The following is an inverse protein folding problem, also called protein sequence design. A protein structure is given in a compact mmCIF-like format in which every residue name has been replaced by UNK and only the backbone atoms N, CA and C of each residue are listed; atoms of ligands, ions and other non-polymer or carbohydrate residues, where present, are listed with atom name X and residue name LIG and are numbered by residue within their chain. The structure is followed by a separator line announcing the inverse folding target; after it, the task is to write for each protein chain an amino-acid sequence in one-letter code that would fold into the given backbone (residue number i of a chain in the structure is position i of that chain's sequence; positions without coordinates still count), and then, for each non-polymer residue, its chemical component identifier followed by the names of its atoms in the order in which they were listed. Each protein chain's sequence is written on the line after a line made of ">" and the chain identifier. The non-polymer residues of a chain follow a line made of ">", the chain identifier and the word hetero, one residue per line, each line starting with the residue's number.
data_IF_751918433962
#
_entry.id   IF_751918433962
#
_cell.length_a   1.000
_cell.length_b   1.000
_cell.length_c   1.000
_cell.angle_alpha   90.00
_cell.angle_beta   90.00
_cell.angle_gamma   90.00
#
_symmetry.space_group_name_H-M   'P 1'
#
loop_
_entity.id
_entity.type
_entity.pdbx_description
1 polymer ?
#
# COMPACT_ATOMS: atom_id res chain seq x y z
N UNK A 1 -36.98 -5.66 41.65
CA UNK A 1 -35.84 -5.13 41.35
C UNK A 1 -35.28 -5.14 39.98
N UNK A 2 -35.61 -4.38 39.80
CA UNK A 2 -35.12 -3.66 38.32
C UNK A 2 -33.84 -3.87 37.75
N UNK A 3 -33.39 -4.76 37.05
CA UNK A 3 -32.25 -4.89 36.58
C UNK A 3 -31.82 -3.88 35.61
N UNK A 4 -31.06 -2.72 36.11
CA UNK A 4 -30.41 -1.93 35.61
C UNK A 4 -29.59 -2.47 34.06
N UNK A 5 -29.98 -1.91 33.10
CA UNK A 5 -29.75 -2.15 32.04
C UNK A 5 -28.24 -0.95 31.54
N UNK A 6 -26.80 -1.52 31.76
CA UNK A 6 -26.11 -1.15 31.34
C UNK A 6 -26.24 -0.15 30.01
N UNK A 7 -26.14 1.07 29.88
CA UNK A 7 -26.34 2.12 28.91
C UNK A 7 -25.03 1.67 28.33
N UNK A 8 -24.89 1.38 27.34
CA UNK A 8 -23.82 1.02 26.09
C UNK A 8 -23.09 2.47 26.35
N UNK A 9 -21.77 2.66 26.65
CA UNK A 9 -20.34 3.37 26.08
C UNK A 9 -20.96 3.43 24.35
N UNK A 10 -21.05 5.07 24.18
CA UNK A 10 -21.00 5.78 23.12
C UNK A 10 -19.99 5.14 22.50
N UNK A 11 -19.63 4.91 21.25
CA UNK A 11 -18.74 4.35 20.31
C UNK A 11 -17.70 6.18 20.47
N UNK A 12 -16.41 5.91 20.83
CA UNK A 12 -15.71 7.19 20.46
C UNK A 12 -15.45 7.92 19.04
N UNK A 13 -15.47 8.61 18.77
CA UNK A 13 -15.63 9.48 16.97
C UNK A 13 -14.48 9.75 16.50
N UNK A 14 -13.83 8.98 15.71
CA UNK A 14 -12.42 9.81 15.32
C UNK A 14 -12.70 10.57 14.08
N UNK A 15 -12.10 11.53 14.31
CA UNK A 15 -11.80 12.34 13.46
C UNK A 15 -10.17 12.33 12.24
N UNK A 16 -10.49 11.91 11.59
CA UNK A 16 -8.99 11.51 11.20
C UNK A 16 -8.33 12.83 10.09
N UNK A 17 -7.12 12.71 9.98
CA UNK A 17 -6.25 13.80 8.90
C UNK A 17 -5.40 12.45 8.61
N UNK A 18 -5.63 12.27 7.22
CA UNK A 18 -4.84 11.61 6.40
C UNK A 18 -3.70 12.38 5.01
N UNK A 19 -2.49 12.46 5.75
CA UNK A 19 -1.43 12.93 4.83
C UNK A 19 -0.79 12.19 3.85
N UNK A 20 -0.50 12.74 3.43
CA UNK A 20 0.33 12.26 1.79
C UNK A 20 -0.64 11.24 1.03
N UNK A 21 -1.90 11.44 0.90
CA UNK A 21 -3.26 10.33 1.12
C UNK A 21 -3.14 9.68 0.07
N UNK A 22 -2.46 10.33 -1.27
CA UNK A 22 -2.61 9.41 -2.55
C UNK A 22 -3.52 9.21 -3.07
N UNK A 23 -4.39 7.82 -3.82
CA UNK A 23 -5.04 7.54 -3.82
C UNK A 23 -6.01 6.90 -2.50
N UNK A 24 -5.91 6.72 -1.59
CA UNK A 24 -6.63 6.94 -0.54
C UNK A 24 -6.57 4.96 0.11
N UNK A 25 -5.37 4.49 -0.18
CA UNK A 25 -4.92 3.14 0.42
C UNK A 25 -4.90 3.16 1.80
N UNK A 26 -4.77 4.38 2.76
CA UNK A 26 -4.82 4.44 4.24
C UNK A 26 -5.72 4.99 4.65
N UNK A 27 -7.09 5.06 4.03
CA UNK A 27 -8.51 5.75 4.25
C UNK A 27 -9.09 4.04 4.05
N UNK A 28 -8.74 3.48 2.85
CA UNK A 28 -9.72 2.32 2.93
C UNK A 28 -8.90 1.11 3.61
N UNK A 29 -8.16 0.94 4.08
CA UNK A 29 -7.69 -0.24 5.14
C UNK A 29 -7.98 0.30 6.35
N UNK A 30 -8.74 2.10 6.74
CA UNK A 30 -8.85 2.14 8.47
C UNK A 30 -10.47 1.81 8.25
N UNK A 31 -11.52 2.35 7.25
CA UNK A 31 -12.65 2.08 6.78
C UNK A 31 -12.86 0.49 7.09
N UNK A 32 -11.95 -0.39 6.75
CA UNK A 32 -11.68 -1.96 6.88
C UNK A 32 -11.96 -2.06 8.22
N UNK A 33 -10.91 -1.62 9.15
CA UNK A 33 -10.09 -2.19 10.70
C UNK A 33 -11.29 -1.62 11.24
N UNK A 34 -12.32 -0.32 10.89
CA UNK A 34 -13.56 0.20 11.36
C UNK A 34 -15.07 -0.43 10.97
N UNK A 35 -15.02 -1.83 10.23
CA UNK A 35 -16.45 -1.93 9.94
C UNK A 35 -17.11 -2.94 10.85
N UNK A 36 -16.51 -3.50 11.91
CA UNK A 36 -17.16 -4.30 12.41
C UNK A 36 -17.03 -3.92 14.29
N UNK A 37 -16.19 -2.66 14.00
CA UNK A 37 -15.53 -2.38 15.81
C UNK A 37 -16.70 -1.59 16.35
N UNK A 38 -16.74 -1.67 17.33
CA UNK A 38 -18.29 -1.26 18.15
C UNK A 38 -17.62 0.16 18.91
N UNK A 39 -16.20 -0.08 18.93
CA UNK A 39 -15.42 1.00 20.24
C UNK A 39 -15.46 2.41 19.18
N UNK A 40 -15.25 2.34 17.98
CA UNK A 40 -15.21 3.37 17.49
C UNK A 40 -16.14 3.95 16.24
N UNK A 41 -16.34 5.11 15.82
CA UNK A 41 -16.83 5.50 14.76
C UNK A 41 -16.38 6.20 13.78
N UNK A 42 -16.13 6.13 12.82
CA UNK A 42 -15.42 7.54 11.73
C UNK A 42 -16.77 8.81 11.38
N UNK A 43 -16.09 9.52 12.07
CA UNK A 43 -17.32 10.88 11.83
C UNK A 43 -16.90 11.51 11.12
N UNK A 44 -15.72 12.23 10.30
CA UNK A 44 -14.94 12.93 9.36
C UNK A 44 -13.52 12.66 9.30
N UNK A 45 -13.09 12.87 7.45
CA UNK A 45 -11.84 12.53 7.10
C UNK A 45 -11.64 13.80 6.56
N UNK A 46 -10.53 14.12 6.76
CA UNK A 46 -9.48 15.70 5.64
C UNK A 46 -8.26 15.08 5.22
N UNK A 47 -8.34 14.90 3.74
CA UNK A 47 -6.87 14.18 3.12
C UNK A 47 -6.32 15.54 2.35
N UNK A 48 -4.67 15.18 3.07
CA UNK A 48 -3.63 16.54 2.20
C UNK A 48 -2.68 15.45 1.46
N UNK A 49 -3.00 16.26 -0.18
CA UNK A 49 -2.36 15.69 -1.14
C UNK A 49 -2.09 16.83 -2.05
N UNK A 50 -1.03 17.21 -2.19
CA UNK A 50 -0.61 18.25 -3.17
C UNK A 50 -0.64 17.95 -4.30
N UNK A 51 -0.78 16.78 -5.04
CA UNK A 51 -1.13 16.33 -6.58
C UNK A 51 -2.57 16.05 -7.04
N UNK A 52 -3.23 17.07 -8.10
CA UNK A 52 -3.88 16.55 -8.40
C UNK A 52 -4.65 15.70 -8.97
N UNK A 53 -4.04 15.10 -9.50
CA UNK A 53 -4.17 13.58 -10.36
C UNK A 53 -4.78 12.30 -9.11
N UNK A 54 -3.90 12.39 -8.10
CA UNK A 54 -4.28 11.71 -6.65
C UNK A 54 -5.36 12.78 -6.32
N UNK A 55 -5.57 13.35 -5.78
CA UNK A 55 -7.16 14.44 -5.03
C UNK A 55 -7.93 14.10 -6.14
N UNK A 56 -8.04 14.28 -7.63
CA UNK A 56 -9.27 13.57 -8.52
C UNK A 56 -9.39 11.88 -8.28
N UNK A 57 -8.41 11.36 -8.72
CA UNK A 57 -8.96 9.66 -8.36
C UNK A 57 -9.09 9.34 -6.65
N UNK A 58 -8.85 9.91 -5.52
CA UNK A 58 -9.34 9.91 -4.12
C UNK A 58 -10.91 10.50 -4.55
N UNK A 59 -11.40 11.62 -4.76
CA UNK A 59 -12.44 12.32 -4.63
C UNK A 59 -13.39 11.07 -5.36
N UNK A 60 -13.25 10.97 -6.55
CA UNK A 60 -13.89 10.36 -7.41
C UNK A 60 -14.71 8.83 -6.53
N UNK A 61 -13.60 8.03 -5.58
CA UNK A 61 -14.48 7.11 -5.16
C UNK A 61 -13.91 7.17 -4.08
N UNK A 62 -13.93 8.30 -3.01
CA UNK A 62 -13.82 8.52 -1.73
C UNK A 62 -14.37 9.53 -1.43
N UNK A 63 -15.28 10.49 -1.93
CA UNK A 63 -16.12 11.58 -1.41
C UNK A 63 -17.51 11.23 -1.34
N UNK A 64 -17.98 11.93 -0.09
CA UNK A 64 -19.37 11.53 -0.55
C UNK A 64 -19.37 10.38 0.95
N UNK A 65 -20.95 10.29 1.25
CA UNK A 65 -21.00 9.31 2.59
C UNK A 65 -21.04 7.66 2.19
N UNK A 66 -19.93 7.39 2.77
CA UNK A 66 -19.78 5.68 2.19
C UNK A 66 -20.64 5.35 3.16
N UNK A 67 -20.68 3.45 2.80
CA UNK A 67 -21.51 2.41 3.64
C UNK A 67 -21.44 2.26 4.92
N UNK A 68 -20.06 3.28 5.85
CA UNK A 68 -19.85 3.20 7.11
C UNK A 68 -20.68 4.80 8.02
N UNK A 69 -21.11 5.45 7.25
CA UNK A 69 -22.02 6.25 7.15
C UNK A 69 -21.25 8.02 7.78
N UNK A 70 -20.07 7.93 7.18
CA UNK A 70 -18.92 8.84 7.08
C UNK A 70 -19.80 10.06 6.72
N UNK A 71 -19.16 10.81 7.78
CA UNK A 71 -20.25 12.39 8.20
C UNK A 71 -19.80 13.27 6.65
N UNK A 72 -18.44 13.44 6.41
CA UNK A 72 -18.02 14.53 5.72
C UNK A 72 -16.58 14.03 5.85
N UNK A 73 -16.41 13.97 4.25
CA UNK A 73 -14.96 13.79 3.42
C UNK A 73 -14.39 15.36 2.59
N UNK A 74 -13.54 15.98 3.20
CA UNK A 74 -12.65 16.77 2.82
C UNK A 74 -11.07 16.93 2.16
N UNK A 75 -11.28 16.92 0.67
CA UNK A 75 -10.03 17.03 0.49
C UNK A 75 -9.49 18.10 0.17
N UNK A 76 -8.31 18.46 0.71
CA UNK A 76 -7.61 19.66 0.55
C UNK A 76 -6.34 19.48 -0.21
N UNK A 77 -6.20 20.55 -0.90
CA UNK A 77 -4.64 20.51 -1.87
C UNK A 77 -3.85 21.55 -0.95
N UNK A 78 -3.13 21.06 -0.10
CA UNK A 78 -2.43 21.86 0.04
C UNK A 78 -0.76 21.17 0.54
N UNK A 79 0.02 22.48 0.79
CA UNK A 79 1.65 21.74 1.04
C UNK A 79 1.82 20.83 2.27
N UNK A 80 1.85 20.12 3.14
CA UNK A 80 1.79 19.77 3.54
C UNK A 80 3.22 20.79 5.16
N UNK A 81 4.17 21.00 3.96
CA UNK A 81 5.49 21.82 4.98
C UNK A 81 4.83 23.19 5.25
N UNK A 82 3.64 23.50 4.93
CA UNK A 82 2.78 25.30 5.21
C UNK A 82 1.77 24.70 6.57
N UNK A 83 1.49 23.45 6.68
CA UNK A 83 0.46 23.51 7.59
C UNK A 83 0.97 23.55 8.81
N UNK A 84 -0.23 23.72 9.66
CA UNK A 84 0.37 24.82 11.31
C UNK A 84 -0.98 24.02 12.32
N UNK A 85 -0.48 24.06 13.29
CA UNK A 85 -1.97 23.13 14.29
C UNK A 85 -2.95 23.60 14.30
N UNK A 86 -3.62 24.76 13.80
CA UNK A 86 -4.62 25.72 13.82
C UNK A 86 -5.32 24.46 12.41
N UNK A 87 -4.33 23.96 11.64
CA UNK A 87 -5.26 23.39 10.61
C UNK A 87 -5.68 21.84 11.03
N UNK A 88 -5.18 21.53 12.16
CA UNK A 88 -5.33 19.88 12.57
C UNK A 88 -6.11 20.32 14.16
N UNK A 89 -6.93 21.48 14.38
CA UNK A 89 -7.13 21.18 16.20
C UNK A 89 -8.43 20.01 16.19
N UNK A 90 -9.45 19.86 14.74
CA UNK A 90 -10.17 18.68 15.70
C UNK A 90 -10.06 17.31 14.89
N UNK A 91 -8.40 16.77 14.51
CA UNK A 91 -8.30 15.79 14.36
C UNK A 91 -7.39 14.41 15.52
N UNK A 92 -8.13 13.95 15.95
CA UNK A 92 -7.71 12.50 16.72
C UNK A 92 -7.11 11.70 16.04
N UNK A 93 -6.97 11.94 15.14
CA UNK A 93 -6.30 10.06 14.30
C UNK A 93 -5.31 11.00 12.97
N UNK A 94 -4.34 10.33 13.11
CA UNK A 94 -3.49 10.73 11.86
C UNK A 94 -2.68 9.49 11.23
N UNK A 95 -2.87 9.58 9.89
CA UNK A 95 -2.61 8.80 8.71
C UNK A 95 -1.45 9.19 8.07
N UNK A 96 -0.37 8.50 7.74
CA UNK A 96 0.45 9.34 6.75
C UNK A 96 1.20 8.06 6.08
N UNK A 97 1.79 8.60 4.73
CA UNK A 97 2.60 7.39 4.04
C UNK A 97 3.64 8.75 3.03
N UNK A 98 4.39 9.21 4.18
CA UNK A 98 5.54 10.26 3.86
C UNK A 98 6.51 9.58 2.97
N UNK A 99 6.51 10.44 1.72
CA UNK A 99 7.74 10.27 0.58
C UNK A 99 9.07 10.10 1.48
N UNK A 100 9.74 8.91 0.67
CA UNK A 100 10.67 8.13 1.22
C UNK A 100 12.30 8.61 0.76
N UNK A 101 11.94 9.46 0.21
CA UNK A 101 13.38 10.34 -0.70
C UNK A 101 13.90 11.22 0.54
N UNK A 102 15.29 10.79 1.46
CA UNK A 102 16.66 10.10 0.25
C UNK A 102 16.48 8.79 0.75
N UNK A 103 15.81 7.97 1.65
CA UNK A 103 16.60 7.43 2.74
C UNK A 103 16.61 5.66 1.53
N UNK A 104 16.98 5.60 -0.05
CA UNK A 104 16.97 4.75 -0.16
C UNK A 104 18.80 4.74 -0.78
N UNK A 105 19.44 3.58 -0.35
CA UNK A 105 21.09 3.55 -0.81
C UNK A 105 21.70 3.76 -2.03
N UNK A 106 21.16 4.10 -2.87
CA UNK A 106 22.08 4.81 -3.88
C UNK A 106 23.51 5.27 -3.75
N UNK A 107 24.96 5.58 -3.51
CA UNK A 107 25.43 6.36 -3.22
C UNK A 107 25.30 7.42 -3.99
N UNK A 108 24.81 8.64 -3.37
CA UNK A 108 24.99 10.30 -3.96
C UNK A 108 23.55 10.62 -2.97
N UNK A 109 22.62 9.68 -1.90
CA UNK A 109 21.57 10.25 -1.67
C UNK A 109 21.66 10.78 -0.30
N UNK A 110 22.70 10.22 0.15
CA UNK A 110 22.84 10.44 1.57
C UNK A 110 23.56 11.48 1.95
N UNK A 111 24.22 12.28 0.96
CA UNK A 111 25.15 13.78 1.17
C UNK A 111 23.94 15.15 0.84
N UNK A 112 22.41 15.03 0.16
CA UNK A 112 21.66 15.68 -0.02
C UNK A 112 20.18 15.93 0.79
N UNK A 113 20.22 14.85 1.52
CA UNK A 113 18.95 14.87 2.36
C UNK A 113 18.39 15.88 3.14
N UNK A 114 19.50 16.73 3.86
CA UNK A 114 18.77 17.92 4.23
C UNK A 114 17.66 18.93 3.30
N UNK A 115 17.90 18.84 1.98
CA UNK A 115 17.32 20.34 1.34
C UNK A 115 16.44 19.31 0.24
N UNK A 116 15.85 18.00 0.74
CA UNK A 116 14.34 17.60 -0.46
C UNK A 116 13.26 18.13 0.47
N UNK A 117 12.95 18.74 -0.06
CA UNK A 117 10.99 19.62 0.24
C UNK A 117 10.60 18.54 0.67
N UNK A 118 10.92 17.51 0.50
CA UNK A 118 9.88 15.84 0.60
C UNK A 118 10.30 15.45 2.55
N UNK A 119 11.67 15.78 2.88
CA UNK A 119 11.57 15.56 4.07
C UNK A 119 10.64 17.14 5.17
N UNK A 120 10.90 17.93 4.47
CA UNK A 120 10.54 19.10 4.96
C UNK A 120 9.16 18.80 5.38
N UNK A 121 8.14 18.48 4.54
CA UNK A 121 7.19 18.01 4.66
C UNK A 121 6.33 17.29 5.90
N UNK A 122 7.44 16.63 6.05
CA UNK A 122 7.26 15.07 7.57
C UNK A 122 8.24 15.71 8.96
N UNK A 123 9.16 16.63 8.25
CA UNK A 123 9.44 17.51 9.57
C UNK A 123 8.68 18.59 10.00
N UNK A 124 7.96 18.82 9.18
CA UNK A 124 7.25 19.80 9.51
C UNK A 124 6.30 19.27 10.72
N UNK A 125 5.61 18.25 10.60
CA UNK A 125 4.53 17.15 11.04
C UNK A 125 4.98 16.72 12.39
N UNK A 126 6.53 16.31 12.09
CA UNK A 126 6.77 15.88 13.30
C UNK A 126 7.12 17.59 14.83
N UNK A 127 7.54 19.06 13.83
CA UNK A 127 7.28 19.54 14.60
C UNK A 127 6.10 20.13 15.32
N UNK A 128 5.29 19.94 14.57
CA UNK A 128 3.93 20.40 15.04
C UNK A 128 3.23 19.35 16.06
N UNK A 129 3.62 18.17 15.84
CA UNK A 129 3.16 17.30 17.05
C UNK A 129 3.87 17.27 18.17
N UNK A 130 5.40 17.57 17.80
CA UNK A 130 6.07 18.05 19.18
C UNK A 130 5.36 19.36 20.21
N UNK A 131 4.86 20.03 19.59
CA UNK A 131 4.51 21.31 20.39
C UNK A 131 2.82 21.73 20.36
N UNK A 132 2.21 21.10 19.88
CA UNK A 132 0.65 20.41 19.56
C UNK A 132 0.17 20.36 21.08
N UNK A 133 -0.70 21.13 21.50
CA UNK A 133 -1.42 20.93 22.65
C UNK A 133 -2.61 19.91 22.79
N UNK A 134 -3.14 19.07 21.69
CA UNK A 134 -4.17 18.02 21.95
C UNK A 134 -3.27 17.72 20.74
N UNK A 135 -2.68 16.70 21.03
CA UNK A 135 -1.80 15.65 19.93
C UNK A 135 -3.09 14.43 19.69
N UNK A 136 -2.77 13.64 18.41
CA UNK A 136 -4.17 12.61 18.15
C UNK A 136 -4.04 12.04 19.17
N UNK A 137 -5.31 11.01 19.13
CA UNK A 137 -5.25 9.78 20.05
C UNK A 137 -4.21 8.80 19.18
N UNK A 138 -4.40 8.35 17.98
CA UNK A 138 -3.58 7.83 17.23
C UNK A 138 -2.88 7.84 16.08
N UNK A 139 -1.79 7.37 16.38
CA UNK A 139 -0.77 7.65 15.00
C UNK A 139 -0.30 6.34 13.98
N UNK A 140 -0.75 6.19 12.49
CA UNK A 140 -0.52 5.28 11.73
C UNK A 140 0.36 6.01 10.68
N UNK A 141 1.92 5.44 10.64
CA UNK A 141 2.45 5.66 9.47
C UNK A 141 3.21 4.27 8.68
N UNK A 142 3.54 4.69 7.38
CA UNK A 142 3.77 3.42 6.50
C UNK A 142 5.33 4.01 5.91
N UNK A 143 6.13 3.47 5.98
CA UNK A 143 7.48 3.93 5.02
C UNK A 143 7.88 2.50 4.75
N UNK A 144 9.42 2.71 3.53
CA UNK A 144 9.86 1.73 3.23
C UNK A 144 10.82 0.97 4.54
N UNK A 145 11.07 -0.25 4.58
CA UNK A 145 12.21 -0.93 5.55
C UNK A 145 13.14 -0.23 5.85
N UNK A 146 14.21 0.49 5.13
CA UNK A 146 15.09 1.26 5.32
C UNK A 146 14.72 2.02 6.60
N UNK A 147 13.62 2.52 6.36
CA UNK A 147 12.88 3.82 7.42
C UNK A 147 13.70 3.45 8.95
N UNK A 148 13.58 2.37 9.48
CA UNK A 148 13.35 1.60 10.83
C UNK A 148 15.16 1.90 11.38
N UNK A 149 15.88 2.83 10.74
CA UNK A 149 17.65 2.66 11.10
C UNK A 149 17.81 3.99 10.49
N UNK A 150 16.82 4.65 10.44
CA UNK A 150 17.33 6.21 10.08
C UNK A 150 17.22 6.92 11.14
N UNK A 151 17.99 8.24 11.20
CA UNK A 151 17.73 9.14 12.07
C UNK A 151 16.34 10.10 11.80
N UNK A 152 15.40 9.74 10.90
CA UNK A 152 14.43 10.70 10.97
C UNK A 152 13.34 9.59 11.76
N UNK A 153 13.36 7.98 11.94
CA UNK A 153 12.90 6.87 12.47
C UNK A 153 13.34 7.24 14.38
N UNK A 154 14.44 7.71 14.75
CA UNK A 154 15.08 7.63 15.53
C UNK A 154 14.01 9.34 16.52
N UNK A 155 14.44 10.36 15.47
CA UNK A 155 13.50 11.77 15.99
C UNK A 155 11.83 11.38 16.43
N UNK A 156 11.12 10.56 15.23
CA UNK A 156 10.19 10.58 15.26
C UNK A 156 9.73 9.61 16.54
N UNK A 157 9.89 8.88 16.77
CA UNK A 157 10.47 7.51 17.70
C UNK A 157 9.97 8.27 19.46
N UNK A 158 11.15 9.41 19.16
CA UNK A 158 11.53 10.37 20.45
C UNK A 158 10.34 10.98 20.50
N UNK A 159 9.53 11.86 20.12
CA UNK A 159 9.01 12.78 20.13
C UNK A 159 7.16 11.75 20.45
N UNK A 160 7.40 10.57 19.60
CA UNK A 160 6.05 9.82 20.24
C UNK A 160 6.04 9.58 22.08
N UNK A 161 7.56 9.58 22.22
CA UNK A 161 7.83 8.68 23.50
C UNK A 161 7.47 9.80 24.83
N UNK A 162 7.68 11.17 24.26
CA UNK A 162 7.95 12.73 24.76
C UNK A 162 6.01 12.85 24.90
N UNK A 163 5.47 12.69 23.92
CA UNK A 163 3.91 12.89 23.98
C UNK A 163 3.28 11.82 24.57
N UNK A 164 3.96 10.95 25.24
CA UNK A 164 3.08 9.47 26.01
C UNK A 164 2.53 8.93 24.88
N UNK A 165 2.84 8.43 24.14
CA UNK A 165 2.40 7.28 23.03
C UNK A 165 2.97 6.07 23.63
N UNK A 166 2.37 5.32 23.56
CA UNK A 166 2.65 3.28 23.39
C UNK A 166 2.68 3.03 22.00
N UNK A 167 3.62 2.51 21.54
CA UNK A 167 3.45 2.48 19.83
C UNK A 167 3.99 0.58 19.55
N UNK A 168 3.65 0.18 18.79
CA UNK A 168 4.23 -0.77 17.93
C UNK A 168 5.12 -0.72 16.12
N UNK A 169 6.17 -1.38 16.41
CA UNK A 169 6.89 -1.28 14.82
C UNK A 169 6.66 -2.51 13.97
N UNK A 170 6.52 -2.47 12.89
CA UNK A 170 6.44 -3.27 11.84
C UNK A 170 7.51 -3.08 10.83
N UNK A 171 7.60 -4.23 10.33
CA UNK A 171 8.48 -4.99 9.06
C UNK A 171 8.16 -5.91 8.02
N UNK A 172 6.37 -6.21 7.78
CA UNK A 172 5.79 -6.69 6.83
C UNK A 172 5.47 -6.29 5.41
N UNK A 173 5.21 -7.43 4.93
CA UNK A 173 5.29 -7.84 2.93
C UNK A 173 3.99 -8.28 2.93
N UNK A 174 3.36 -7.55 2.08
CA UNK A 174 1.36 -8.45 1.37
C UNK A 174 1.69 -10.01 1.62
N UNK A 175 3.15 -10.65 0.94
CA UNK A 175 3.26 -11.81 0.85
C UNK A 175 2.94 -13.01 2.64
N UNK A 176 3.02 -11.95 3.73
CA UNK A 176 2.50 -12.79 4.86
C UNK A 176 0.90 -12.47 4.71
N UNK A 177 0.64 -12.00 4.16
CA UNK A 177 -1.18 -11.90 4.22
C UNK A 177 -1.74 -12.70 2.93
N UNK A 178 -1.27 -13.73 2.51
CA UNK A 178 -1.51 -14.43 1.12
C UNK A 178 -1.87 -13.95 -0.02
N UNK A 179 -0.95 -12.59 -0.61
CA UNK A 179 -0.85 -11.83 -1.62
C UNK A 179 0.69 -11.95 -2.26
N UNK A 180 0.17 -12.09 -3.69
CA UNK A 180 2.11 -12.59 -4.37
C UNK A 180 2.40 -11.28 -4.80
N UNK A 181 2.63 -10.72 -3.79
CA UNK A 181 3.92 -9.67 -4.20
C UNK A 181 4.35 -9.53 -2.67
N UNK A 182 5.98 -9.42 -3.32
CA UNK A 182 6.81 -8.24 -2.41
C UNK A 182 6.86 -7.46 -2.01
N UNK A 183 6.85 -6.56 -0.90
CA UNK A 183 6.12 -5.75 -0.85
C UNK A 183 6.55 -4.84 0.43
N UNK A 184 7.44 -6.07 0.94
CA UNK A 184 8.36 -5.29 2.48
C UNK A 184 8.27 -3.72 2.52
N UNK A 185 7.27 -3.26 3.59
CA UNK A 185 7.46 -1.85 4.21
C UNK A 185 7.27 -2.08 5.75
N UNK A 186 8.16 -0.84 6.12
CA UNK A 186 7.97 -0.46 7.65
C UNK A 186 6.50 0.32 7.83
N UNK A 187 6.28 0.34 9.49
CA UNK A 187 4.89 0.67 9.68
C UNK A 187 5.03 0.88 11.03
N UNK A 188 4.29 2.10 11.77
CA UNK A 188 4.14 2.49 12.79
C UNK A 188 2.42 2.61 13.41
N UNK A 189 2.33 1.56 14.41
CA UNK A 189 0.90 1.96 15.17
C UNK A 189 1.22 2.50 16.22
N UNK A 190 0.77 3.93 16.54
CA UNK A 190 0.73 4.32 17.63
C UNK A 190 -0.63 4.61 18.62
N UNK A 191 -1.04 4.41 19.99
CA UNK A 191 -1.79 5.56 20.95
C UNK A 191 -1.28 6.10 21.66
N UNK A 192 -1.87 7.23 21.96
CA UNK A 192 -1.63 8.13 22.91
C UNK A 192 -2.48 7.57 24.37
N UNK A 193 -1.57 7.47 25.16
CA UNK A 193 -2.14 6.57 26.60
C UNK A 193 -2.36 7.43 27.68
N UNK A 194 -1.28 9.14 27.36
CA UNK A 194 -1.08 9.90 28.21
C UNK A 194 -0.28 9.30 29.82
N UNK A 195 0.28 8.13 29.45
CA UNK A 195 1.31 7.83 30.18
C UNK A 195 2.55 8.10 29.76
N UNK A 196 3.59 7.20 30.84
CA UNK A 196 4.89 7.07 29.99
C UNK A 196 5.42 6.48 28.72
N UNK A 197 4.99 7.08 27.58
CA UNK A 197 5.77 7.05 26.10
C UNK A 197 6.36 5.57 26.04
N UNK A 198 6.08 4.58 25.30
CA UNK A 198 7.22 3.70 25.29
C UNK A 198 6.85 2.84 23.89
N UNK A 199 7.81 1.73 23.56
CA UNK A 199 7.76 1.00 22.64
C UNK A 199 7.16 -0.89 23.31
N UNK A 200 6.04 -1.16 22.66
CA UNK A 200 5.69 -2.03 22.94
C UNK A 200 6.18 -3.52 22.20
N UNK A 201 7.07 -3.97 22.69
CA UNK A 201 7.90 -5.45 22.08
C UNK A 201 8.93 -4.94 21.24
N UNK A 202 9.02 -6.23 20.27
CA UNK A 202 10.95 -5.88 19.52
C UNK A 202 9.84 -5.14 17.92
N UNK A 203 10.59 -5.70 16.95
CA UNK A 203 10.34 -5.22 15.66
C UNK A 203 9.55 -6.58 15.45
N UNK A 204 8.08 -6.66 15.10
CA UNK A 204 7.58 -7.31 14.35
C UNK A 204 8.03 -7.51 12.65
N UNK A 205 8.50 -8.75 12.66
CA UNK A 205 8.36 -9.23 10.99
C UNK A 205 7.66 -10.13 10.51
N UNK A 206 6.87 -10.91 11.31
CA UNK A 206 5.87 -11.27 11.04
C UNK A 206 4.55 -11.59 11.91
N UNK A 207 2.87 -11.38 11.19
CA UNK A 207 2.09 -11.25 12.15
C UNK A 207 1.72 -12.36 12.90
N UNK A 208 1.21 -12.42 14.24
CA UNK A 208 0.57 -13.19 15.58
C UNK A 208 0.02 -14.18 14.87
N UNK A 209 -0.89 -13.91 13.69
CA UNK A 209 -1.66 -14.80 13.25
C UNK A 209 -2.11 -14.59 11.87
N UNK A 210 -0.75 -15.31 10.99
CA UNK A 210 -0.88 -15.37 9.39
C UNK A 210 -2.37 -15.95 8.69
N UNK A 211 -2.51 -15.73 8.04
CA UNK A 211 -3.85 -16.67 7.70
C UNK A 211 -2.79 -17.55 6.63
N UNK A 212 -4.06 -18.94 6.48
CA UNK A 212 -2.93 -20.59 6.31
C UNK A 212 -2.70 -20.32 5.28
N UNK A 213 -1.63 -20.76 4.86
CA UNK A 213 -1.23 -21.08 3.46
C UNK A 213 -2.20 -21.26 2.13
N UNK A 214 -1.96 -20.74 0.92
CA UNK A 214 -2.63 -21.30 0.09
C UNK A 214 -2.71 -22.50 -0.46
N UNK A 215 -3.72 -23.22 -0.42
CA UNK A 215 -3.97 -24.46 -0.87
C UNK A 215 -4.39 -24.65 -2.24
N UNK A 216 -3.24 -25.16 -3.16
CA UNK A 216 -4.07 -25.42 -4.64
C UNK A 216 -5.31 -26.26 -4.58
N UNK A 217 -6.61 -26.36 -4.54
CA UNK A 217 -7.54 -27.62 -4.45
C UNK A 217 -7.52 -27.99 -5.87
N UNK A 218 -6.71 -27.59 -6.71
CA UNK A 218 -6.61 -28.32 -8.24
C UNK A 218 -5.29 -28.90 -8.16
N UNK A 219 -4.44 -28.92 -8.09
CA UNK A 219 -2.78 -28.68 -8.54
C UNK A 219 -2.70 -29.23 -9.73
N UNK A 220 -2.22 -28.76 -10.77
CA UNK A 220 -1.56 -29.14 -12.01
C UNK A 220 -0.48 -30.18 -11.71
N UNK A 221 -1.00 -31.86 -11.80
CA UNK A 221 -0.14 -32.69 -11.79
C UNK A 221 1.59 -31.94 -12.52
N UNK A 222 2.20 -31.56 -11.89
CA UNK A 222 3.64 -31.67 -12.61
C UNK A 222 4.32 -33.22 -13.04
N UNK A 223 4.65 -33.15 -14.12
CA UNK A 223 5.11 -34.73 -14.64
C UNK A 223 6.37 -35.83 -13.72
N UNK A 224 6.81 -34.94 -12.89
CA UNK A 224 7.93 -35.93 -11.76
C UNK A 224 7.66 -36.19 -10.19
N UNK A 225 6.08 -35.39 -9.92
CA UNK A 225 5.84 -35.08 -8.38
C UNK A 225 4.43 -36.38 -8.15
N UNK A 226 4.66 -37.42 -7.96
CA UNK A 226 3.82 -37.80 -6.74
C UNK A 226 3.34 -37.21 -5.66
N UNK A 227 1.85 -37.17 -5.49
CA UNK A 227 0.74 -36.39 -4.96
C UNK A 227 1.31 -34.54 -3.97
N UNK A 228 2.28 -34.49 -4.67
CA UNK A 228 3.16 -33.22 -3.77
C UNK A 228 1.80 -32.09 -4.31
N UNK A 229 1.51 -31.43 -3.52
CA UNK A 229 0.43 -30.18 -3.88
C UNK A 229 1.26 -28.86 -3.42
N UNK A 230 1.58 -27.76 -4.12
CA UNK A 230 2.85 -26.97 -3.81
C UNK A 230 1.72 -25.89 -2.96
N UNK A 231 2.13 -26.02 -1.32
CA UNK A 231 2.15 -25.09 -0.63
C UNK A 231 3.13 -23.60 -1.01
N UNK A 232 1.72 -22.80 -1.73
CA UNK A 232 2.36 -21.53 -1.65
C UNK A 232 2.20 -20.41 -0.55
N UNK A 233 2.99 -19.70 -0.16
CA UNK A 233 3.19 -18.94 0.79
C UNK A 233 1.92 -17.53 0.72
N UNK A 234 1.67 -17.32 -0.69
CA UNK A 234 0.41 -16.90 -1.59
C UNK A 234 -0.36 -17.35 -2.11
N UNK A 235 -1.63 -16.65 -2.41
CA UNK A 235 -2.48 -17.01 -3.64
C UNK A 235 -1.67 -16.62 -4.68
N UNK A 236 -2.39 -17.77 -5.58
CA UNK A 236 -1.71 -17.76 -7.26
C UNK A 236 -2.10 -16.39 -8.09
N UNK A 237 -1.23 -15.44 -8.94
CA UNK A 237 -1.65 -15.06 -9.90
C UNK A 237 -2.94 -14.85 -10.46
N UNK A 238 -3.40 -16.05 -10.93
CA UNK A 238 -4.84 -16.15 -11.32
C UNK A 238 -6.05 -15.48 -10.53
N UNK A 239 -5.52 -15.52 -9.42
CA UNK A 239 -6.88 -14.78 -9.15
C UNK A 239 -6.94 -12.88 -9.12
N UNK A 240 -6.05 -12.84 -9.56
CA UNK A 240 -6.15 -11.00 -9.64
C UNK A 240 -5.58 -10.87 -10.82
N UNK A 241 -5.68 -11.70 -12.12
CA UNK A 241 -5.26 -11.21 -13.76
C UNK A 241 -6.89 -11.26 -13.63
N UNK A 242 -6.93 -10.47 -14.71
CA UNK A 242 -8.45 -9.97 -15.80
C UNK A 242 -7.84 -11.04 -16.49
N UNK A 243 -9.53 -11.69 -16.97
CA UNK A 243 -10.16 -12.00 -18.59
C UNK A 243 -9.65 -11.41 -19.51
N UNK A 244 -9.17 -11.72 -20.59
CA UNK A 244 -8.73 -11.36 -21.81
C UNK A 244 -9.99 -10.10 -22.13
N UNK A 245 -11.24 -10.86 -22.08
CA UNK A 245 -12.46 -9.91 -22.58
C UNK A 245 -12.68 -8.91 -21.73
N UNK A 246 -12.30 -9.00 -20.60
CA UNK A 246 -12.38 -7.33 -19.58
C UNK A 246 -10.85 -6.49 -20.12
N UNK A 247 -10.02 -7.28 -20.48
CA UNK A 247 -8.74 -6.28 -20.85
C UNK A 247 -9.39 -5.46 -22.48
N UNK A 248 -9.76 -6.32 -23.13
CA UNK A 248 -9.82 -5.70 -24.29
C UNK A 248 -11.41 -4.74 -24.17
N UNK A 249 -12.12 -4.70 -23.08
CA UNK A 249 -13.39 -3.37 -22.75
C UNK A 249 -12.46 -2.32 -22.33
N UNK A 250 -11.40 -2.66 -21.65
CA UNK A 250 -10.93 -1.33 -20.66
C UNK A 250 -9.59 -0.80 -21.33
N UNK A 251 -8.73 -1.56 -22.15
CA UNK A 251 -7.91 -1.41 -23.32
C UNK A 251 -7.91 -1.63 -24.76
N UNK A 252 -8.85 -1.04 -25.35
CA UNK A 252 -9.43 -0.86 -26.72
C UNK A 252 -8.29 -1.23 -27.59
N UNK A 253 -7.52 -0.81 -27.51
CA UNK A 253 -6.06 -1.08 -28.30
C UNK A 253 -5.07 -1.59 -26.64
N UNK A 254 -4.85 -3.13 -26.53
CA UNK A 254 -3.89 -4.14 -25.84
C UNK A 254 -2.81 -3.78 -26.14
N UNK A 255 -2.39 -3.55 -27.07
CA UNK A 255 -0.91 -3.47 -27.35
C UNK A 255 0.20 -2.04 -26.59
N UNK A 256 -1.05 -1.39 -26.07
CA UNK A 256 -0.50 -0.20 -25.07
C UNK A 256 0.02 -1.68 -23.83
N UNK A 257 -0.53 -2.50 -23.48
CA UNK A 257 -0.06 -3.26 -22.25
C UNK A 257 1.03 -4.23 -22.76
N UNK A 258 1.40 -4.88 -24.07
CA UNK A 258 2.42 -5.43 -24.62
C UNK A 258 3.25 -4.62 -24.40
N UNK A 259 4.52 -5.96 -24.10
CA UNK A 259 5.97 -5.28 -24.67
C UNK A 259 6.54 -5.68 -26.05
N UNK A 260 6.57 -4.60 -26.52
CA UNK A 260 6.91 -4.24 -27.87
C UNK A 260 8.12 -5.60 -28.33
N UNK A 261 8.26 -6.10 -29.20
CA UNK A 261 9.20 -6.77 -30.03
C UNK A 261 10.76 -6.44 -30.26
N UNK A 262 10.58 -5.23 -30.12
CA UNK A 262 11.93 -4.51 -30.48
C UNK A 262 12.44 -4.30 -28.69
N UNK A 263 11.52 -4.30 -27.77
CA UNK A 263 12.50 -4.23 -26.87
C UNK A 263 12.43 -5.64 -25.96
N UNK A 264 11.72 -6.72 -26.68
CA UNK A 264 11.51 -8.09 -26.11
C UNK A 264 13.62 -8.34 -26.69
N UNK A 265 13.95 -8.45 -27.85
CA UNK A 265 15.39 -8.17 -28.20
C UNK A 265 16.39 -7.86 -27.59
N UNK A 266 16.13 -6.51 -26.72
CA UNK A 266 17.32 -6.47 -26.35
C UNK A 266 17.84 -7.17 -25.32
N UNK A 267 19.47 -7.24 -24.90
CA UNK A 267 19.94 -7.85 -23.90
C UNK A 267 19.79 -7.57 -22.54
N UNK A 268 19.07 -6.53 -21.97
CA UNK A 268 18.92 -6.47 -20.96
C UNK A 268 17.62 -7.20 -20.39
N UNK A 269 16.39 -7.43 -21.28
CA UNK A 269 15.35 -8.30 -20.86
C UNK A 269 15.38 -9.59 -20.44
N UNK A 270 16.93 -10.09 -21.21
CA UNK A 270 16.83 -11.51 -20.26
C UNK A 270 17.29 -11.26 -19.00
N UNK A 271 17.48 -9.81 -17.58
CA UNK A 271 16.99 -9.75 -16.32
C UNK A 271 15.87 -9.20 -16.07
N UNK A 272 14.90 -9.18 -16.68
CA UNK A 272 13.29 -8.70 -16.26
C UNK A 272 12.53 -10.13 -15.60
N UNK A 273 11.77 -9.53 -14.68
CA UNK A 273 11.30 -10.72 -14.11
C UNK A 273 9.53 -11.07 -14.81
N UNK A 274 9.68 -12.02 -15.50
CA UNK A 274 8.25 -12.34 -15.99
C UNK A 274 7.68 -13.57 -15.32
N UNK A 275 6.40 -13.74 -15.13
CA UNK A 275 5.63 -14.65 -13.86
C UNK A 275 4.07 -14.65 -14.76
N UNK A 276 3.65 -15.82 -14.74
CA UNK A 276 2.39 -16.58 -15.12
C UNK A 276 1.23 -17.06 -14.14
N UNK A 277 0.14 -17.12 -15.00
CA UNK A 277 -0.87 -17.33 -13.75
C UNK A 277 -0.79 -18.19 -12.56
N UNK A 278 0.27 -19.24 -12.36
CA UNK A 278 0.20 -20.03 -11.39
C UNK A 278 1.51 -19.51 -10.61
N UNK A 279 2.50 -18.31 -10.76
CA UNK A 279 3.23 -17.89 -9.68
C UNK A 279 2.52 -17.56 -8.96
N UNK A 280 3.29 -17.18 -7.42
CA UNK A 280 2.70 -17.02 -6.13
C UNK A 280 3.47 -15.75 -5.61
N UNK A 281 4.34 -14.75 -6.37
CA UNK A 281 4.94 -14.17 -6.28
C UNK A 281 5.48 -12.82 -7.44
N UNK A 282 5.67 -11.75 -7.14
CA UNK A 282 5.89 -10.92 -8.17
C UNK A 282 6.94 -10.00 -7.06
N UNK A 283 7.78 -9.07 -7.96
CA UNK A 283 8.51 -7.92 -7.42
C UNK A 283 7.25 -6.76 -7.23
N UNK A 284 8.20 -6.11 -6.18
CA UNK A 284 7.13 -4.79 -5.80
C UNK A 284 7.33 -3.88 -6.88
N UNK A 285 5.82 -3.30 -7.25
CA UNK A 285 5.52 -2.32 -7.92
C UNK A 285 6.23 -1.03 -7.45
N UNK A 286 6.35 -0.37 -8.56
CA UNK A 286 7.25 1.06 -7.94
C UNK A 286 6.74 1.82 -9.12
N UNK A 287 6.86 3.27 -8.45
CA UNK A 287 6.04 4.45 -9.48
C UNK A 287 6.74 4.64 -10.76
N UNK A 288 8.21 3.76 -10.96
CA UNK A 288 8.44 3.79 -12.19
C UNK A 288 7.82 2.55 -13.07
N UNK A 289 6.64 1.97 -12.56
CA UNK A 289 6.20 0.50 -13.44
C UNK A 289 5.95 1.40 -14.51
N UNK A 290 6.06 0.85 -15.99
CA UNK A 290 5.66 1.14 -17.12
C UNK A 290 6.29 2.78 -17.78
N UNK A 291 7.52 2.96 -16.77
CA UNK A 291 8.16 3.78 -17.31
C UNK A 291 9.73 3.20 -17.48
N UNK A 292 10.06 2.22 -16.31
CA UNK A 292 11.33 1.90 -16.68
C UNK A 292 11.34 0.16 -16.69
N UNK A 293 12.24 0.19 -17.67
CA UNK A 293 12.22 -1.63 -17.58
C UNK A 293 13.75 -2.05 -16.79
N UNK A 294 13.26 -2.84 -15.31
CA UNK A 294 13.95 -3.32 -14.69
C UNK A 294 13.19 -4.05 -13.69
N UNK A 295 13.67 -5.28 -13.42
CA UNK A 295 12.83 -6.26 -12.24
C UNK A 295 12.43 -5.53 -10.98
N UNK A 296 13.58 -4.39 -10.50
CA UNK A 296 13.18 -3.83 -9.99
C UNK A 296 11.65 -2.72 -9.29
N UNK A 297 11.38 -2.41 -10.56
CA UNK A 297 10.04 -1.30 -11.28
C UNK A 297 9.02 -2.23 -10.90
N UNK A 298 9.05 -3.53 -10.82
CA UNK A 298 7.54 -4.81 -11.32
C UNK A 298 7.98 -5.68 -12.30
N UNK A 299 7.25 -6.81 -11.85
CA UNK A 299 7.53 -8.53 -12.76
C UNK A 299 6.38 -7.61 -13.89
N UNK A 300 7.14 -8.30 -14.68
CA UNK A 300 5.61 -8.58 -16.41
C UNK A 300 5.09 -9.55 -16.01
N UNK A 301 3.97 -9.70 -17.01
CA UNK A 301 3.11 -11.06 -17.01
C UNK A 301 2.97 -11.73 -18.00
N UNK A 302 2.86 -13.34 -18.13
CA UNK A 302 3.25 -14.08 -19.35
C UNK A 302 1.61 -14.30 -19.41
N UNK A 303 0.92 -13.75 -20.63
CA UNK A 303 -0.12 -14.63 -21.10
C UNK A 303 -0.22 -15.82 -21.79
N UNK A 304 -1.02 -16.80 -21.30
CA UNK A 304 -1.41 -18.21 -21.99
C UNK A 304 0.45 -19.12 -22.07
N UNK A 305 1.72 -18.79 -21.99
CA UNK A 305 2.99 -19.47 -21.40
C UNK A 305 2.65 -20.47 -20.84
N UNK A 306 2.79 -21.80 -21.56
CA UNK A 306 3.47 -22.73 -20.74
C UNK A 306 4.43 -23.08 -19.71
N UNK A 307 5.17 -22.46 -21.03
CA UNK A 307 7.17 -22.35 -20.38
C UNK A 307 7.60 -20.49 -21.02
N UNK A 308 6.93 -19.44 -19.84
CA UNK A 308 7.60 -18.65 -19.71
C UNK A 308 8.90 -18.84 -19.43
N UNK A 309 9.38 -19.75 -18.36
CA UNK A 309 10.65 -19.94 -17.56
C UNK A 309 11.56 -20.26 -18.81
N UNK A 310 11.27 -20.45 -20.13
CA UNK A 310 12.54 -20.74 -21.11
C UNK A 310 12.76 -19.36 -21.90
N UNK A 311 11.78 -18.33 -21.60
CA UNK A 311 12.47 -16.97 -22.16
C UNK A 311 13.74 -16.18 -22.01
N UNK A 312 14.25 -16.92 -20.74
CA UNK A 312 15.90 -16.44 -20.35
C UNK A 312 16.72 -17.62 -20.64
N UNK A 313 16.32 -18.13 -21.27
CA UNK A 313 17.28 -19.59 -21.68
C UNK A 313 17.24 -19.74 -23.41
N UNK A 314 16.03 -19.18 -23.94
CA UNK A 314 16.08 -19.57 -25.65
C UNK A 314 16.47 -17.69 -26.37
N UNK A 315 17.51 -18.25 -27.59
CA UNK A 315 17.70 -16.95 -28.24
C UNK A 315 16.15 -16.65 -29.53
N UNK A 316 15.44 -17.65 -28.90
CA UNK A 316 14.32 -17.39 -30.06
C UNK A 316 13.26 -17.22 -29.35
N UNK A 317 13.26 -15.87 -29.85
CA UNK A 317 12.08 -14.93 -29.40
C UNK A 317 10.80 -14.96 -30.72
N UNK A 318 10.47 -15.98 -30.71
CA UNK A 318 9.44 -16.96 -31.65
C UNK A 318 7.90 -15.83 -31.68
N UNK A 319 7.44 -15.96 -32.65
CA UNK A 319 6.28 -14.80 -33.03
C UNK A 319 5.01 -15.21 -31.97
N UNK A 320 5.43 -16.78 -31.15
CA UNK A 320 4.10 -16.55 -29.84
C UNK A 320 4.65 -16.19 -29.07
N UNK A 321 6.02 -15.57 -28.72
CA UNK A 321 6.54 -14.75 -27.00
C UNK A 321 6.27 -12.93 -27.56
N UNK A 322 5.61 -12.61 -28.48
CA UNK A 322 6.18 -11.24 -29.00
C UNK A 322 4.44 -10.81 -28.92
N UNK A 323 3.63 -11.81 -28.33
CA UNK A 323 2.54 -11.04 -27.87
C UNK A 323 1.60 -11.58 -26.67
N UNK A 324 2.43 -12.19 -25.91
CA UNK A 324 2.22 -12.66 -24.86
C UNK A 324 2.91 -12.09 -23.40
N UNK A 325 3.74 -11.42 -23.67
CA UNK A 325 4.07 -10.66 -22.50
C UNK A 325 3.86 -9.56 -22.19
N UNK A 326 3.64 -8.88 -21.58
CA UNK A 326 2.67 -7.34 -21.22
C UNK A 326 3.18 -6.71 -19.50
N UNK A 327 3.13 -5.81 -19.95
CA UNK A 327 2.60 -4.88 -18.16
C UNK A 327 1.54 -5.81 -17.42
N UNK A 328 1.36 -5.94 -16.65
CA UNK A 328 -0.18 -5.97 -15.49
C UNK A 328 -1.01 -4.56 -15.63
N UNK A 329 -2.13 -4.51 -15.36
CA UNK A 329 -3.21 -3.69 -16.16
C UNK A 329 -3.31 -2.82 -14.61
N UNK A 330 -3.29 -1.80 -14.67
CA UNK A 330 -3.64 -1.17 -13.14
C UNK A 330 -4.72 -1.57 -12.48
N UNK A 331 -5.70 -2.48 -13.06
CA UNK A 331 -6.86 -2.66 -12.65
C UNK A 331 -6.25 -4.03 -12.00
N UNK A 332 -5.46 -4.57 -12.34
CA UNK A 332 -5.03 -6.14 -12.09
C UNK A 332 -4.04 -5.77 -10.43
N UNK A 333 -3.15 -4.61 -10.98
CA UNK A 333 -2.46 -3.57 -9.70
C UNK A 333 -3.59 -3.24 -8.45
N UNK A 334 -4.26 -2.82 -8.64
CA UNK A 334 -5.74 -2.52 -7.43
C UNK A 334 -5.72 -3.35 -7.21
N UNK A 335 -6.50 -4.67 -7.70
CA UNK A 335 -6.46 -6.02 -6.77
C UNK A 335 -5.64 -6.78 -6.07
N UNK A 336 -4.17 -6.50 -6.64
CA UNK A 336 -2.90 -7.06 -5.67
C UNK A 336 -2.55 -6.16 -4.34
N UNK A 337 -3.18 -4.82 -4.90
CA UNK A 337 -3.00 -4.17 -3.62
C UNK A 337 -4.18 -4.03 -2.34
N UNK A 338 -5.01 -4.65 -2.52
CA UNK A 338 -6.22 -5.27 -1.76
C UNK A 338 -7.17 -4.16 -2.08
N UNK A 339 -7.30 -3.36 -3.09
CA UNK A 339 -8.60 -2.42 -3.51
C UNK A 339 -9.34 -2.62 -3.96
N UNK A 340 -11.09 -2.11 -3.22
CA UNK A 340 -12.18 -3.25 -3.73
C UNK A 340 -12.63 -2.83 -5.03
N UNK A 341 -13.40 -4.07 -5.58
CA UNK A 341 -13.91 -3.93 -6.91
C UNK A 341 -14.26 -2.77 -7.56
N UNK A 342 -15.20 -2.17 -6.61
CA UNK A 342 -15.80 -0.65 -7.07
C UNK A 342 -15.05 0.42 -6.98
N UNK A 343 -13.58 0.43 -7.33
CA UNK A 343 -12.32 1.26 -7.17
C UNK A 343 -12.36 1.46 -8.75
N UNK A 344 -12.34 2.60 -9.11
CA UNK A 344 -11.79 2.46 -10.34
C UNK A 344 -10.76 4.12 -10.72
N UNK A 345 -10.00 3.86 -11.41
CA UNK A 345 -9.63 5.45 -12.35
C UNK A 345 -10.75 5.78 -13.15
N UNK A 346 -10.61 7.30 -13.04
CA UNK A 346 -11.35 7.89 -14.33
C UNK A 346 -10.45 7.98 -15.54
N UNK A 347 -11.81 7.42 -16.56
CA UNK A 347 -10.90 7.32 -17.95
C UNK A 347 -9.92 8.75 -18.38
N UNK A 348 -10.05 9.85 -17.88
CA UNK A 348 -8.67 10.65 -18.72
C UNK A 348 -7.42 10.35 -17.89
N UNK A 349 -7.28 9.09 -16.96
CA UNK A 349 -6.26 9.08 -16.36
C UNK A 349 -5.07 8.43 -17.28
N UNK A 350 -3.64 9.12 -17.89
CA UNK A 350 -3.64 8.19 -18.79
C UNK A 350 -2.64 7.20 -18.16
N UNK A 351 -2.15 6.03 -18.61
CA UNK A 351 -1.64 4.42 -18.21
C UNK A 351 -0.97 4.75 -17.58
N UNK A 352 0.47 5.60 -17.88
CA UNK A 352 1.52 5.56 -16.89
C UNK A 352 1.46 6.41 -15.90
N UNK A 353 0.24 7.59 -15.79
CA UNK A 353 -0.20 7.98 -14.47
C UNK A 353 -0.91 7.03 -13.72
N UNK A 354 -1.19 6.13 -14.26
CA UNK A 354 -2.10 4.79 -13.36
C UNK A 354 -1.12 4.14 -12.64
N UNK A 355 -0.22 4.10 -13.38
CA UNK A 355 1.43 2.61 -12.78
C UNK A 355 1.91 3.65 -11.68
N UNK A 356 1.96 5.08 -12.09
CA UNK A 356 2.68 6.11 -10.99
C UNK A 356 2.11 6.34 -9.41
N UNK A 357 0.40 6.86 -9.76
CA UNK A 357 -0.41 6.00 -8.79
C UNK A 357 -1.07 4.89 -7.97
N UNK A 358 -0.37 3.81 -8.17
CA UNK A 358 -0.85 2.34 -7.72
C UNK A 358 0.94 2.03 -7.38
N UNK A 359 1.78 2.84 -7.94
CA UNK A 359 2.90 2.08 -7.23
C UNK A 359 3.52 2.87 -5.87
N UNK A 360 3.29 4.16 -6.00
CA UNK A 360 2.95 5.09 -4.85
C UNK A 360 2.07 4.51 -4.00
N UNK A 361 1.26 4.08 -4.08
CA UNK A 361 0.01 3.59 -2.93
C UNK A 361 0.56 2.36 -1.88
N UNK A 362 -0.26 2.39 -0.55
CA UNK A 362 0.03 1.34 0.31
C UNK A 362 -0.49 0.17 -0.08
N UNK A 363 -0.35 -1.49 0.26
CA UNK A 363 -0.90 -2.58 0.44
C UNK A 363 -2.33 -2.45 1.66
N UNK A 364 -3.73 -2.85 1.28
CA UNK A 364 -4.96 -1.85 2.26
C UNK A 364 -4.44 -3.38 3.29
N UNK A 365 -4.49 -4.85 2.77
CA UNK A 365 -4.68 -5.79 3.77
C UNK A 365 -3.35 -5.37 5.09
N UNK A 366 -2.42 -5.29 4.80
CA UNK A 366 -1.01 -5.34 5.52
C UNK A 366 -1.45 -3.72 6.27
N UNK A 367 -2.36 -2.77 5.74
CA UNK A 367 -2.06 -1.30 6.63
C UNK A 367 -3.33 -1.35 7.70
N UNK A 368 -4.42 -2.11 7.02
CA UNK A 368 -5.55 -2.58 8.05
C UNK A 368 -4.75 -3.63 9.26
N UNK A 369 -4.29 -4.58 8.74
CA UNK A 369 -3.39 -5.00 10.55
C UNK A 369 -3.28 -4.52 11.13
N UNK A 370 -2.24 -2.99 10.79
CA UNK A 370 -1.27 -2.38 11.23
C UNK A 370 -2.30 -1.34 12.09
N UNK A 371 -3.33 -1.05 11.35
CA UNK A 371 -4.71 -0.31 12.24
C UNK A 371 -5.42 -0.96 13.32
N UNK A 372 -5.44 -2.57 13.19
CA UNK A 372 -6.08 -3.77 14.16
C UNK A 372 -5.25 -3.59 15.35
N UNK A 373 -3.74 -3.97 15.18
CA UNK A 373 -2.89 -3.89 16.30
C UNK A 373 -3.15 -3.27 17.55
N UNK A 374 -3.85 -1.83 17.50
CA UNK A 374 -4.13 -1.18 18.51
C UNK A 374 -5.54 -0.87 18.37
N UNK A 375 -6.89 -0.83 17.43
CA UNK A 375 -7.94 -0.87 17.47
C UNK A 375 -8.72 -1.38 17.83
N UNK A 376 -8.01 -2.66 18.29
CA UNK A 376 -8.81 -3.82 19.29
C UNK A 376 -8.17 -4.42 20.21
N UNK A 377 -7.02 -4.04 21.03
CA UNK A 377 -7.19 -3.84 21.92
C UNK A 377 -7.94 -2.97 23.11
#
# INVERSE_FOLDING_TARGET
>A
MATLSSLAVPPLSLHVTEFFSGIGGMRLALQNALSDNPKYTLRTVTAYESNDVCNTCYAHNLEGVNSLGLGESRIIRKNIEQLKEADLLTSNVWTMSPPCQPFTKTKGSLEKGSEDARSKAFSNLMSILRSMSNPPKFIFLENVAPFNTSPVHTEFTSILKSRGYTYKEFELSPMHFSVPNNRTRFYISAERTDGEGHRIGELITEPENPPPPYIDSNPVPKEDYNNYVPICQASPLSQYILPDSTLQLLYPDLSALLIPPSTLSKPFFKGMSIVGSSDCVTFCFTSSYGKTMHKSSGSLFARHVLSYKDINKSDDMSIEYQNAIRFFAPEELLKIFGFPESFEYQPEISLKRKYKLIGQSVNIKVVEYIMNSILNE
#
